data_IF_589524298791
#
_entry.id   IF_589524298791
#
_cell.length_a   1.000
_cell.length_b   1.000
_cell.length_c   1.000
_cell.angle_alpha   90.00
_cell.angle_beta   90.00
_cell.angle_gamma   90.00
#
_symmetry.space_group_name_H-M   'P 1'
#
loop_
_entity.id
_entity.type
_entity.pdbx_description
1 polymer ?
#
# COMPACT_ATOMS: atom_id res chain seq x y z
N UNK A 1 -6.47 -11.79 -7.19
CA UNK A 1 -6.23 -12.17 -8.95
C UNK A 1 -4.74 -12.36 -8.96
N UNK A 2 -4.37 -12.75 -10.55
CA UNK A 2 -3.06 -13.34 -10.56
C UNK A 2 -2.26 -11.57 -10.78
N UNK A 3 -2.98 -10.28 -10.73
CA UNK A 3 -1.88 -9.29 -10.42
C UNK A 3 -1.72 -9.42 -8.80
N UNK A 4 -2.59 -9.26 -8.27
CA UNK A 4 -2.19 -9.51 -6.62
C UNK A 4 -1.09 -10.74 -6.01
N UNK A 5 -1.31 -11.82 -6.85
CA UNK A 5 -0.43 -12.92 -6.67
C UNK A 5 1.11 -12.42 -7.27
N UNK A 6 0.97 -12.23 -8.09
CA UNK A 6 2.27 -11.56 -8.38
C UNK A 6 2.85 -10.17 -7.85
N UNK A 7 2.25 -9.83 -7.19
CA UNK A 7 2.78 -8.47 -6.04
C UNK A 7 3.35 -8.92 -4.98
N UNK A 8 2.39 -10.15 -4.31
CA UNK A 8 2.76 -10.60 -3.29
C UNK A 8 3.82 -11.29 -3.19
N UNK A 9 4.30 -12.14 -3.95
CA UNK A 9 5.43 -12.98 -4.69
C UNK A 9 6.65 -11.96 -5.12
N UNK A 10 6.54 -11.07 -5.12
CA UNK A 10 7.65 -9.88 -5.35
C UNK A 10 7.82 -8.98 -4.51
N UNK A 11 7.31 -9.12 -3.42
CA UNK A 11 7.45 -8.03 -2.25
C UNK A 11 8.74 -8.25 -1.29
N UNK A 12 9.24 -7.40 -0.67
CA UNK A 12 10.42 -7.80 0.08
C UNK A 12 10.39 -8.28 0.93
N UNK A 13 11.62 -9.27 1.71
CA UNK A 13 10.68 -10.07 3.05
C UNK A 13 11.39 -8.55 3.85
N UNK A 14 12.40 -7.62 3.80
CA UNK A 14 12.40 -6.39 4.87
C UNK A 14 11.86 -4.91 3.49
N UNK A 15 11.99 -4.65 5.04
CA UNK A 15 11.00 -3.11 4.58
C UNK A 15 12.11 -1.88 5.77
N UNK A 16 13.03 -1.36 5.35
CA UNK A 16 14.11 -0.90 6.60
C UNK A 16 13.88 -1.78 7.64
N UNK A 17 13.71 -0.79 8.88
CA UNK A 17 13.36 -2.16 10.10
C UNK A 17 12.62 -2.99 10.21
N UNK A 18 11.81 -2.94 9.21
CA UNK A 18 10.69 -3.96 9.35
C UNK A 18 10.73 -5.41 8.53
N UNK A 19 10.83 -6.39 9.54
CA UNK A 19 10.79 -7.66 8.67
C UNK A 19 9.20 -8.45 8.10
N UNK A 20 9.23 -8.95 7.13
CA UNK A 20 8.12 -9.64 6.59
C UNK A 20 7.63 -11.14 7.69
N UNK A 21 5.93 -10.43 8.17
CA UNK A 21 5.81 -11.65 9.19
C UNK A 21 4.63 -12.18 8.71
N UNK A 22 4.57 -13.66 8.99
CA UNK A 22 3.44 -14.34 9.09
C UNK A 22 1.90 -13.49 9.21
N UNK A 23 0.78 -13.30 8.19
CA UNK A 23 -0.41 -12.92 8.08
C UNK A 23 -1.18 -14.02 9.23
N UNK A 24 -1.81 -14.37 10.16
CA UNK A 24 -2.72 -15.13 10.77
C UNK A 24 -3.39 -15.60 9.78
N UNK A 25 -3.86 -17.08 9.70
CA UNK A 25 -4.74 -17.25 8.78
C UNK A 25 -6.44 -17.46 9.56
N UNK A 26 -7.25 -17.62 8.59
CA UNK A 26 -7.17 -17.20 7.41
C UNK A 26 -6.75 -15.88 6.86
N UNK A 27 -5.61 -16.07 5.85
CA UNK A 27 -4.99 -14.37 5.50
C UNK A 27 -5.89 -14.37 4.20
N UNK A 28 -6.43 -12.88 4.46
CA UNK A 28 -6.75 -12.71 2.68
C UNK A 28 -6.08 -12.53 1.42
N UNK A 29 -6.17 -12.96 0.44
CA UNK A 29 -5.45 -13.13 -0.84
C UNK A 29 -5.09 -11.51 -0.69
N UNK A 30 -3.62 -11.60 -1.47
CA UNK A 30 -3.33 -10.10 -1.49
C UNK A 30 -2.73 -8.99 -0.36
N UNK A 31 -2.59 -9.81 0.91
CA UNK A 31 -2.36 -9.78 2.14
C UNK A 31 -0.69 -9.71 2.64
N UNK A 32 0.06 -8.77 2.74
CA UNK A 32 1.77 -8.97 3.82
C UNK A 32 1.58 -8.04 4.78
N UNK A 33 2.24 -8.50 5.81
CA UNK A 33 2.66 -7.72 7.13
C UNK A 33 4.24 -7.89 7.16
N UNK A 34 4.45 -6.90 8.02
CA UNK A 34 5.56 -6.39 8.49
C UNK A 34 5.81 -6.12 9.75
N UNK A 35 6.63 -6.32 10.79
CA UNK A 35 6.61 -6.47 11.93
C UNK A 35 8.14 -5.48 12.03
N UNK A 36 7.79 -4.33 13.28
CA UNK A 36 9.36 -3.77 13.08
C UNK A 36 10.39 -4.76 14.26
N UNK A 37 11.52 -4.46 14.28
CA UNK A 37 12.58 -5.20 14.75
C UNK A 37 12.57 -4.89 15.94
N UNK A 38 12.07 -3.51 16.30
CA UNK A 38 11.86 -3.30 17.59
C UNK A 38 10.53 -3.67 18.21
N UNK A 39 10.61 -4.27 19.19
CA UNK A 39 9.47 -4.76 20.27
C UNK A 39 8.72 -4.02 20.44
N UNK A 40 7.12 -4.21 20.29
CA UNK A 40 6.09 -3.38 20.44
C UNK A 40 5.62 -2.25 19.57
N UNK A 41 6.63 -2.30 18.51
CA UNK A 41 5.70 -1.39 17.33
C UNK A 41 4.65 -2.16 16.95
N UNK A 42 3.55 -0.71 16.01
CA UNK A 42 3.03 -1.89 15.64
C UNK A 42 3.48 -2.02 13.61
N UNK A 43 2.45 -3.11 13.71
CA UNK A 43 2.77 -3.43 12.20
C UNK A 43 2.45 -2.93 11.11
N UNK A 44 3.43 -2.86 9.65
CA UNK A 44 2.91 -2.45 8.40
C UNK A 44 2.21 -3.62 7.56
N UNK A 45 1.29 -2.94 6.95
CA UNK A 45 0.35 -3.93 6.46
C UNK A 45 0.27 -3.03 4.70
N UNK A 46 0.26 -4.30 3.99
CA UNK A 46 -0.29 -3.83 3.00
C UNK A 46 -1.38 -4.98 2.16
N UNK A 47 -2.38 -4.33 1.34
CA UNK A 47 -3.71 -5.22 1.02
C UNK A 47 -3.68 -5.03 -0.41
N UNK A 48 -4.13 -5.92 -1.45
CA UNK A 48 -3.69 -5.76 -2.59
C UNK A 48 -5.83 -6.25 -3.10
N UNK A 49 -5.76 -5.91 -4.28
CA UNK A 49 -7.42 -5.90 -5.05
C UNK A 49 -8.52 -5.31 -4.08
N UNK A 50 -8.26 -4.09 -2.99
CA UNK A 50 -9.38 -3.67 -3.14
C UNK A 50 -10.31 -2.74 -3.80
N UNK A 51 -11.21 -2.53 -3.38
CA UNK A 51 -12.28 -1.59 -4.34
C UNK A 51 -11.61 -0.12 -4.25
N UNK A 52 -11.97 0.84 -5.40
CA UNK A 52 -11.37 1.94 -5.16
C UNK A 52 -12.34 3.42 -3.87
N UNK A 53 -11.40 3.57 -3.66
CA UNK A 53 -11.62 4.64 -2.29
C UNK A 53 -12.68 5.71 -2.88
N UNK A 54 -13.60 5.84 -1.50
CA UNK A 54 -14.92 6.58 -2.28
C UNK A 54 -14.32 8.22 -2.40
N UNK A 55 -12.98 8.34 -1.47
CA UNK A 55 -12.95 9.67 -1.36
C UNK A 55 -11.94 9.99 -2.72
N UNK A 56 -11.41 8.73 -3.97
CA UNK A 56 -10.75 9.23 -4.66
C UNK A 56 -11.36 9.38 -5.74
N UNK A 57 -11.45 11.43 -5.63
CA UNK A 57 -12.61 11.61 -6.98
C UNK A 57 -11.41 12.47 -7.78
N UNK A 58 -11.74 12.69 -8.81
CA UNK A 58 -11.41 13.80 -9.74
C UNK A 58 -10.58 15.13 -9.06
N UNK A 59 -9.32 15.15 -8.98
CA UNK A 59 -9.05 16.25 -8.16
C UNK A 59 -8.03 16.28 -6.94
N UNK A 60 -8.34 15.05 -6.29
CA UNK A 60 -7.84 14.33 -5.51
C UNK A 60 -6.26 14.61 -5.55
N UNK A 61 -5.25 14.89 -4.33
CA UNK A 61 -4.07 15.16 -4.64
C UNK A 61 -3.32 13.44 -4.50
N UNK A 62 -2.28 13.69 -5.65
CA UNK A 62 -1.54 12.06 -5.90
C UNK A 62 -0.33 12.39 -5.27
N UNK A 63 0.55 11.97 -4.94
CA UNK A 63 1.94 11.78 -4.40
C UNK A 63 2.81 10.45 -5.55
N UNK A 64 3.61 11.21 -6.32
CA UNK A 64 4.55 10.00 -7.05
C UNK A 64 5.31 9.60 -5.93
N UNK A 65 5.67 7.98 -5.68
CA UNK A 65 7.14 7.76 -5.11
C UNK A 65 7.48 6.81 -6.20
N UNK A 66 8.41 6.61 -6.58
CA UNK A 66 8.93 6.11 -7.73
C UNK A 66 8.48 6.32 -8.90
N UNK A 67 8.08 5.13 -9.26
CA UNK A 67 7.20 5.34 -10.61
C UNK A 67 5.53 4.39 -10.02
N UNK A 68 4.94 4.94 -8.97
CA UNK A 68 4.03 4.66 -8.45
C UNK A 68 2.83 6.55 -8.00
N UNK A 69 1.92 5.97 -8.29
CA UNK A 69 0.94 6.95 -8.01
C UNK A 69 0.08 6.75 -6.76
N UNK A 70 0.43 7.77 -5.69
CA UNK A 70 -0.36 6.91 -4.00
C UNK A 70 -1.32 8.51 -4.43
N UNK A 71 -2.56 7.78 -3.99
CA UNK A 71 -3.61 8.56 -2.97
C UNK A 71 -3.50 8.40 -1.48
N UNK A 72 -3.48 9.39 -0.66
CA UNK A 72 -3.72 9.16 1.24
C UNK A 72 -5.12 9.53 1.29
N UNK A 73 -5.47 8.43 2.07
CA UNK A 73 -6.68 8.67 2.54
C UNK A 73 -6.72 9.37 3.99
N UNK A 74 -7.48 10.39 3.96
CA UNK A 74 -7.89 11.09 5.26
C UNK A 74 -8.22 10.36 6.43
N UNK A 75 -7.64 10.39 6.96
CA UNK A 75 -7.99 9.69 8.32
C UNK A 75 -8.95 10.42 9.19
N UNK A 76 -10.33 9.79 9.13
CA UNK A 76 -11.37 10.66 10.02
C UNK A 76 -11.50 10.09 11.28
N UNK A 77 -10.77 9.18 11.34
CA UNK A 77 -10.80 8.99 12.64
C UNK A 77 -9.83 9.03 14.07
N UNK A 78 -9.01 9.92 13.48
CA UNK A 78 -7.83 10.25 14.25
C UNK A 78 -6.65 9.56 14.75
N UNK A 79 -6.23 8.55 14.17
CA UNK A 79 -5.39 7.64 14.21
C UNK A 79 -3.91 8.56 13.24
N UNK A 80 -2.90 7.81 14.51
CA UNK A 80 -1.55 8.23 13.86
C UNK A 80 -0.96 7.89 12.61
N UNK A 81 -2.02 6.69 12.07
CA UNK A 81 -1.50 5.70 10.66
C UNK A 81 -1.74 6.74 9.20
N UNK A 82 -0.92 6.54 8.65
CA UNK A 82 -1.32 6.35 6.98
C UNK A 82 -1.56 6.12 6.31
N UNK A 83 -2.93 5.70 5.64
CA UNK A 83 -3.06 4.92 4.63
C UNK A 83 -2.75 5.37 2.89
N UNK A 84 -2.11 4.70 2.07
CA UNK A 84 -1.92 5.04 1.35
C UNK A 84 -2.45 4.11 -0.03
N UNK A 85 -2.72 4.49 -1.44
CA UNK A 85 -3.55 3.49 -1.83
C UNK A 85 -3.05 4.26 -3.59
N UNK A 86 -2.06 2.65 -4.07
CA UNK A 86 -1.71 3.17 -5.22
C UNK A 86 -2.63 2.88 -6.05
N UNK A 87 -3.04 3.52 -7.10
CA UNK A 87 -4.26 4.03 -7.90
C UNK A 87 -4.42 4.24 -9.53
N UNK A 88 -2.82 4.01 -10.09
CA UNK A 88 -2.34 4.13 -11.06
C UNK A 88 -1.80 2.34 -11.73
N UNK A 89 -2.30 1.34 -11.23
CA UNK A 89 -2.21 0.01 -11.16
C UNK A 89 -3.37 -0.72 -11.70
N UNK A 90 -3.37 -2.00 -12.38
CA UNK A 90 -4.78 -2.61 -12.73
C UNK A 90 -5.64 -3.24 -11.39
N UNK A 91 -4.90 -2.76 -10.30
CA UNK A 91 -5.98 -3.39 -9.15
C UNK A 91 -5.38 -2.11 -7.86
N UNK A 92 -5.89 -1.53 -7.10
CA UNK A 92 -5.79 -0.86 -5.94
C UNK A 92 -5.12 -1.60 -4.85
N UNK A 93 -4.00 -0.88 -4.09
CA UNK A 93 -3.09 -1.73 -3.37
C UNK A 93 -3.41 -0.19 -2.27
N UNK A 94 -3.47 -1.04 -0.96
CA UNK A 94 -2.86 0.04 0.23
C UNK A 94 -2.10 -0.41 0.58
N UNK A 95 -1.52 0.69 1.41
CA UNK A 95 -0.70 0.48 2.34
C UNK A 95 -0.53 1.19 3.46
N UNK A 96 -0.78 0.55 4.70
CA UNK A 96 -0.67 1.40 6.13
C UNK A 96 0.32 1.21 6.75
N UNK A 97 1.00 2.80 6.93
CA UNK A 97 2.25 2.99 7.76
C UNK A 97 1.56 3.56 9.13
N UNK A 98 2.46 2.77 10.48
CA UNK A 98 2.45 3.13 11.36
C UNK A 98 3.34 4.60 11.39
N UNK A 99 2.69 5.94 12.06
CA UNK A 99 3.63 6.56 12.57
C UNK A 99 5.40 6.31 13.05
N UNK A 100 5.92 6.92 12.66
CA UNK A 100 7.30 7.05 12.63
C UNK A 100 8.58 6.61 11.80
N UNK A 101 7.48 5.49 10.55
CA UNK A 101 7.44 4.83 9.69
C UNK A 101 8.92 5.13 8.70
N UNK A 102 9.23 6.59 9.08
CA UNK A 102 9.70 7.17 7.40
C UNK A 102 9.43 6.73 5.93
N UNK A 103 10.09 7.07 5.27
CA UNK A 103 9.87 6.81 3.42
C UNK A 103 10.21 5.87 2.97
N UNK A 104 11.36 5.19 3.57
CA UNK A 104 11.94 3.69 3.52
C UNK A 104 10.92 2.75 2.45
N UNK A 105 9.84 2.39 3.76
CA UNK A 105 8.99 1.39 3.47
C UNK A 105 8.19 1.34 2.38
N UNK A 106 7.80 3.27 1.99
CA UNK A 106 6.80 2.92 0.79
C UNK A 106 7.49 3.32 -0.34
N UNK A 107 8.83 3.60 -0.94
CA UNK A 107 9.61 3.74 -1.58
C UNK A 107 10.14 2.34 -2.10
N UNK A 108 10.29 1.44 -0.97
CA UNK A 108 10.57 -0.31 -1.37
C UNK A 108 9.55 -0.94 -2.10
N UNK A 109 8.22 -0.55 -1.51
CA UNK A 109 6.90 -0.64 -2.02
C UNK A 109 6.89 -0.45 -3.32
N UNK A 110 6.89 1.04 -3.45
CA UNK A 110 6.27 1.38 -4.50
C UNK A 110 7.43 0.39 -5.60
N UNK A 111 8.67 0.33 -5.57
CA UNK A 111 9.54 -0.38 -6.60
C UNK A 111 8.92 -1.82 -7.26
N UNK A 112 8.89 -2.25 -6.03
CA UNK A 112 8.12 -3.93 -5.99
C UNK A 112 6.61 -3.70 -6.67
N UNK A 113 5.68 -2.64 -6.75
CA UNK A 113 4.62 -2.28 -7.34
C UNK A 113 4.54 -2.67 -8.95
N UNK A 114 5.82 -1.25 -8.67
CA UNK A 114 6.23 -1.23 -10.40
C UNK A 114 6.84 -2.25 -11.01
N UNK A 115 7.69 -3.03 -10.77
CA UNK A 115 8.18 -4.15 -11.19
C UNK A 115 7.14 -4.89 -11.91
N UNK A 116 6.12 -5.60 -10.39
CA UNK A 116 5.11 -6.38 -10.11
C UNK A 116 4.27 -6.35 -11.73
N UNK A 117 3.55 -5.22 -11.54
CA UNK A 117 2.32 -4.54 -11.78
C UNK A 117 2.26 -3.32 -12.91
N UNK A 118 1.47 -3.47 -14.21
CA UNK A 118 1.58 -2.17 -15.10
C UNK A 118 1.01 -1.35 -14.96
N UNK A 119 1.90 -0.43 -15.05
CA UNK A 119 1.48 1.48 -14.77
C UNK A 119 -0.29 1.77 -15.87
N UNK A 120 -0.79 1.67 -15.05
CA UNK A 120 -2.29 2.38 -15.71
C UNK A 120 -2.86 4.01 -15.53
N UNK A 121 -3.16 4.52 -16.73
CA UNK A 121 -3.41 6.01 -15.98
C UNK A 121 -5.21 5.69 -14.55
N UNK A 122 -4.66 6.99 -13.86
CA UNK A 122 -5.44 6.62 -12.95
C UNK A 122 -6.90 6.87 -13.26
N UNK A 123 -8.12 6.04 -12.26
CA UNK A 123 -8.83 6.36 -12.49
C UNK A 123 -9.94 6.54 -11.39
N UNK A 124 -10.06 7.95 -11.26
CA UNK A 124 -10.69 8.50 -9.90
C UNK A 124 -12.04 8.56 -10.23
N UNK A 125 -13.32 8.93 -9.17
CA UNK A 125 -14.68 8.62 -9.09
C UNK A 125 -14.91 10.16 -9.84
N UNK A 126 -15.67 10.71 -10.69
CA UNK A 126 -16.69 11.78 -10.93
C UNK A 126 -16.47 13.05 -9.60
N UNK A 127 -16.01 13.92 -10.05
CA UNK A 127 -16.17 15.00 -8.68
C UNK A 127 -17.23 15.40 -8.82
N UNK A 128 -17.72 15.60 -7.39
CA UNK A 128 -19.18 16.30 -6.84
C UNK A 128 -19.54 17.57 -7.67
#
# INVERSE_FOLDING_TARGET
GPDCRALVDALPDQLGDYRRAAVREPAPAGTAAWQPQEPGGEALILRCGLDRPDEFVVGAPLQVVDAVQWFQLKDEAGGDRSTWFAVDRPVYVALTLPPGTGPTPIQEISSAIAAALPSRPADPAPGG
#
